data_IF_484167899799
#
_entry.id   IF_484167899799
#
_cell.length_a   1.000
_cell.length_b   1.000
_cell.length_c   1.000
_cell.angle_alpha   90.00
_cell.angle_beta   90.00
_cell.angle_gamma   90.00
#
_symmetry.space_group_name_H-M   'P 1'
#
loop_
_entity.id
_entity.type
_entity.pdbx_description
1 polymer ?
#
# COMPACT_ATOMS: atom_id res chain seq x y z
N UNK A 1 2.49 -13.75 26.09
CA UNK A 1 3.12 -13.44 24.66
C UNK A 1 4.87 -14.07 25.08
N UNK A 2 5.40 -14.20 24.04
CA UNK A 2 6.35 -14.60 24.31
C UNK A 2 7.27 -12.83 24.77
N UNK A 3 8.70 -13.32 25.15
CA UNK A 3 9.43 -11.62 26.00
C UNK A 3 10.06 -11.57 24.47
N UNK A 4 10.40 -12.02 23.78
CA UNK A 4 10.93 -12.26 22.41
C UNK A 4 9.83 -11.03 20.93
N UNK A 5 9.08 -11.69 21.31
CA UNK A 5 7.81 -11.04 20.26
C UNK A 5 7.57 -10.07 20.84
N UNK A 6 7.62 -9.26 22.06
CA UNK A 6 6.68 -8.24 22.35
C UNK A 6 8.27 -7.35 22.10
N UNK A 7 9.55 -7.90 22.24
CA UNK A 7 10.81 -6.86 21.91
C UNK A 7 10.88 -6.86 20.71
N UNK A 8 10.70 -8.17 19.73
CA UNK A 8 10.59 -7.22 18.26
C UNK A 8 9.49 -6.30 17.84
N UNK A 9 8.26 -6.18 18.54
CA UNK A 9 7.47 -5.33 18.07
C UNK A 9 7.36 -4.08 18.78
N UNK A 10 8.46 -4.27 20.04
CA UNK A 10 8.66 -2.97 20.52
C UNK A 10 9.78 -1.89 19.75
N UNK A 11 10.65 -2.77 18.77
CA UNK A 11 11.93 -2.28 17.94
C UNK A 11 11.58 -1.96 16.69
N UNK A 12 10.28 -2.64 16.00
CA UNK A 12 9.55 -2.39 14.73
C UNK A 12 8.84 -1.30 14.92
N UNK A 13 8.01 -1.03 16.12
CA UNK A 13 7.15 0.54 16.26
C UNK A 13 8.06 1.45 16.47
N UNK A 14 9.42 1.85 17.43
CA UNK A 14 10.40 2.34 17.33
C UNK A 14 10.68 3.08 16.20
N UNK A 15 11.37 1.90 15.03
CA UNK A 15 11.80 2.55 14.08
C UNK A 15 10.94 3.32 13.10
N UNK A 16 9.42 2.33 12.97
CA UNK A 16 8.11 3.21 12.13
C UNK A 16 8.33 4.65 12.58
N UNK A 17 7.97 4.94 13.67
CA UNK A 17 7.71 6.40 14.58
C UNK A 17 9.43 7.46 14.17
N UNK A 18 10.40 6.62 14.00
CA UNK A 18 11.41 7.75 14.11
C UNK A 18 12.26 7.75 12.65
N UNK A 19 12.11 6.89 11.71
CA UNK A 19 12.58 6.83 10.72
C UNK A 19 11.23 6.28 9.53
N UNK A 20 11.19 7.32 9.11
CA UNK A 20 10.02 7.22 8.00
C UNK A 20 10.09 6.37 6.57
N UNK A 21 11.49 6.37 6.77
CA UNK A 21 12.28 5.60 5.34
C UNK A 21 12.64 4.03 5.28
N UNK A 22 12.64 3.48 6.35
CA UNK A 22 13.70 2.15 6.62
C UNK A 22 13.06 0.96 6.52
N UNK A 23 11.70 1.06 6.47
CA UNK A 23 10.94 -0.55 6.01
C UNK A 23 10.74 -0.42 4.56
N UNK A 24 11.84 -0.01 3.83
CA UNK A 24 11.57 -0.53 2.29
C UNK A 24 12.24 -1.55 2.01
N UNK A 25 13.09 -2.64 2.81
CA UNK A 25 13.58 -3.67 2.72
C UNK A 25 13.29 -4.93 4.26
N UNK A 26 12.23 -5.73 3.69
CA UNK A 26 11.37 -6.51 4.56
C UNK A 26 12.42 -7.66 4.77
N UNK A 27 13.35 -8.09 3.47
CA UNK A 27 14.77 -8.71 3.88
C UNK A 27 15.71 -8.73 4.55
N UNK A 28 16.24 -7.21 4.67
CA UNK A 28 17.00 -6.59 5.06
C UNK A 28 16.84 -6.50 6.84
N UNK A 29 15.92 -6.08 6.96
CA UNK A 29 15.13 -6.66 8.44
C UNK A 29 14.94 -8.11 8.94
N UNK A 30 13.99 -9.01 8.19
CA UNK A 30 13.81 -9.98 8.80
C UNK A 30 15.36 -10.57 9.15
N UNK A 31 16.18 -10.23 8.16
CA UNK A 31 17.61 -10.58 8.12
C UNK A 31 18.51 -10.29 9.21
N UNK A 32 18.55 -9.13 9.52
CA UNK A 32 18.71 -8.25 10.91
C UNK A 32 18.27 -8.75 12.47
N UNK A 33 17.17 -9.35 12.09
CA UNK A 33 16.10 -9.81 13.45
C UNK A 33 16.94 -11.46 13.71
N UNK A 34 17.15 -11.90 12.44
CA UNK A 34 17.42 -13.41 13.03
C UNK A 34 19.19 -13.19 13.37
N UNK A 35 19.91 -12.65 12.73
CA UNK A 35 21.10 -12.26 12.72
C UNK A 35 21.47 -11.66 14.77
N UNK A 36 20.53 -11.36 14.84
CA UNK A 36 20.07 -11.04 16.57
C UNK A 36 19.99 -11.82 17.54
N UNK A 37 19.51 -13.29 16.40
CA UNK A 37 19.21 -14.30 17.37
C UNK A 37 17.50 -14.67 17.63
N UNK A 38 16.52 -14.04 16.90
CA UNK A 38 15.48 -14.73 17.20
C UNK A 38 15.15 -15.42 15.81
N UNK A 39 14.03 -15.62 16.51
CA UNK A 39 13.62 -17.15 15.50
C UNK A 39 12.47 -16.44 14.12
N UNK A 40 12.72 -17.42 13.06
CA UNK A 40 11.45 -16.72 11.82
C UNK A 40 10.36 -16.99 12.81
N UNK A 41 9.91 -17.70 12.96
CA UNK A 41 8.54 -17.92 13.89
C UNK A 41 7.99 -17.10 14.64
N UNK A 42 9.33 -16.18 15.67
CA UNK A 42 8.91 -15.18 16.39
C UNK A 42 8.45 -13.94 15.51
N UNK A 43 9.66 -13.29 15.01
CA UNK A 43 9.24 -12.22 13.55
C UNK A 43 8.19 -12.58 12.75
N UNK A 44 7.84 -13.68 12.36
CA UNK A 44 6.68 -13.62 11.40
C UNK A 44 5.21 -13.33 12.50
N UNK A 45 4.93 -13.78 13.89
CA UNK A 45 3.94 -13.50 14.58
C UNK A 45 4.49 -11.81 14.99
N UNK A 46 5.67 -11.54 15.01
CA UNK A 46 5.46 -10.55 15.72
C UNK A 46 4.78 -9.60 14.65
N UNK A 47 5.17 -9.88 13.26
CA UNK A 47 4.80 -8.87 11.90
C UNK A 47 3.28 -9.17 11.95
N UNK A 48 2.70 -10.04 12.23
CA UNK A 48 1.37 -10.44 11.81
C UNK A 48 0.62 -9.44 13.23
N UNK A 49 1.14 -9.75 14.58
CA UNK A 49 0.31 -8.81 15.20
C UNK A 49 0.65 -7.59 15.09
N UNK A 50 1.47 -6.71 14.45
CA UNK A 50 1.65 -5.20 14.32
C UNK A 50 0.35 -5.22 12.95
N UNK A 51 0.35 -5.65 12.17
CA UNK A 51 -0.70 -5.70 11.48
C UNK A 51 -1.74 -6.10 11.30
N UNK A 52 -2.37 -7.46 12.08
CA UNK A 52 -3.49 -7.16 12.71
C UNK A 52 -3.79 -6.45 13.87
N UNK A 53 -3.15 -5.90 14.90
CA UNK A 53 -3.69 -4.81 15.85
C UNK A 53 -3.70 -3.84 15.13
N UNK A 54 -3.98 -3.45 14.41
CA UNK A 54 -3.92 -1.82 13.50
C UNK A 54 -5.26 -1.62 13.74
N UNK A 55 -6.05 -2.44 14.01
CA UNK A 55 -7.95 -2.38 14.12
C UNK A 55 -7.61 -1.53 15.49
N UNK A 56 -6.63 -1.79 16.34
CA UNK A 56 -6.76 -1.25 17.79
C UNK A 56 -6.26 -0.05 17.83
N UNK A 57 -5.01 0.33 17.20
CA UNK A 57 -5.27 1.58 17.56
C UNK A 57 -6.60 2.64 17.04
N UNK A 58 -7.09 2.94 17.46
CA UNK A 58 -8.45 4.07 17.87
C UNK A 58 -7.48 4.46 19.06
N UNK A 59 -7.08 5.83 18.49
CA UNK A 59 -6.75 6.97 19.61
C UNK A 59 -8.25 7.34 20.10
N UNK A 60 -8.12 7.28 21.70
CA UNK A 60 -8.97 7.62 22.35
C UNK A 60 -9.94 8.64 21.76
N UNK A 61 -11.50 8.90 21.52
CA UNK A 61 -12.06 9.47 20.59
C UNK A 61 -12.14 10.54 21.64
N UNK A 62 -11.29 11.54 21.62
CA UNK A 62 -11.83 13.00 22.67
C UNK A 62 -12.33 13.45 21.72
N UNK A 63 -13.67 13.38 22.44
CA UNK A 63 -14.69 14.91 22.09
C UNK A 63 -14.73 15.67 20.89
N UNK A 64 -14.51 15.48 19.61
CA UNK A 64 -14.42 16.67 18.70
C UNK A 64 -15.36 17.25 18.63
N UNK A 65 -15.94 18.50 18.72
CA UNK A 65 -16.66 18.72 18.30
C UNK A 65 -16.99 19.24 17.25
N UNK A 66 -18.31 18.71 16.28
CA UNK A 66 -18.17 19.05 14.92
C UNK A 66 -17.79 20.47 14.51
N UNK A 67 -16.72 20.96 14.09
CA UNK A 67 -16.54 22.05 13.73
C UNK A 67 -15.91 21.89 12.31
N UNK A 68 -16.72 21.96 11.25
CA UNK A 68 -16.63 22.39 9.90
C UNK A 68 -15.42 23.00 9.65
N UNK A 69 -14.01 22.15 9.76
CA UNK A 69 -13.15 22.09 9.08
C UNK A 69 -12.95 22.58 7.59
N UNK A 70 -12.91 23.90 7.44
CA UNK A 70 -12.86 23.82 5.79
C UNK A 70 -11.97 22.90 5.25
N UNK A 71 -12.59 21.82 4.25
CA UNK A 71 -11.28 21.08 4.01
C UNK A 71 -11.27 21.41 2.84
N UNK A 72 -9.38 21.89 3.19
CA UNK A 72 -8.40 22.15 2.48
C UNK A 72 -8.47 21.52 1.17
N UNK A 73 -8.53 21.92 0.07
CA UNK A 73 -9.46 21.23 -1.19
C UNK A 73 -8.20 20.38 -1.88
N UNK A 74 -6.84 20.12 -1.34
CA UNK A 74 -5.69 19.84 -2.27
C UNK A 74 -4.91 18.77 -1.62
N UNK A 75 -5.58 17.58 -0.87
CA UNK A 75 -5.05 16.70 0.37
C UNK A 75 -4.57 15.56 -0.67
N UNK A 76 -3.24 15.75 -1.38
CA UNK A 76 -3.08 14.51 -1.68
C UNK A 76 -3.12 13.51 -1.27
N UNK A 77 -3.67 12.15 -1.46
CA UNK A 77 -4.01 10.70 -0.73
C UNK A 77 -2.65 9.90 -0.77
N UNK A 78 -2.68 10.28 0.85
CA UNK A 78 -1.15 9.54 1.10
C UNK A 78 -1.85 7.54 1.14
N UNK A 79 -1.07 6.96 0.74
CA UNK A 79 -1.61 5.45 1.00
C UNK A 79 -0.81 4.96 3.01
N UNK A 80 -2.03 4.16 3.26
CA UNK A 80 -1.69 4.17 4.69
C UNK A 80 -0.74 2.94 4.20
N UNK A 81 -0.05 2.38 5.45
CA UNK A 81 1.06 1.24 5.72
C UNK A 81 0.03 -0.09 5.13
N UNK A 82 -1.00 -0.52 5.30
CA UNK A 82 -1.50 -1.63 5.18
C UNK A 82 -1.49 -1.67 3.65
N UNK A 83 -1.76 -0.55 3.05
CA UNK A 83 -2.04 -0.31 1.59
C UNK A 83 -0.94 -0.50 1.03
N UNK A 84 -0.06 -0.11 1.58
CA UNK A 84 1.29 0.35 0.77
C UNK A 84 2.02 -1.39 1.00
N UNK A 85 1.74 -1.67 1.96
CA UNK A 85 1.99 -3.39 2.00
C UNK A 85 1.31 -4.43 0.96
N UNK A 86 0.21 -3.78 0.51
CA UNK A 86 -0.77 -4.90 -0.79
C UNK A 86 -0.26 -4.23 -2.26
N UNK A 87 0.23 -3.44 -2.19
CA UNK A 87 1.18 -2.86 -3.58
C UNK A 87 2.53 -3.01 -3.53
N UNK A 88 2.78 -3.92 -4.54
CA UNK A 88 4.23 -3.91 -4.93
C UNK A 88 5.23 -2.50 -5.33
N UNK A 89 6.19 -2.14 -4.81
CA UNK A 89 6.68 -1.15 -5.13
C UNK A 89 6.63 -0.30 -6.43
N UNK A 90 6.46 -0.95 -7.55
CA UNK A 90 6.37 -0.72 -8.90
C UNK A 90 4.99 -0.11 -9.34
N UNK A 91 4.09 -0.61 -8.24
CA UNK A 91 2.89 -0.39 -8.02
C UNK A 91 2.19 1.19 -7.39
N UNK A 92 3.17 0.66 -6.11
CA UNK A 92 3.04 2.13 -5.25
C UNK A 92 3.18 3.45 -6.01
N UNK A 93 4.81 3.67 -7.02
CA UNK A 93 5.06 4.61 -7.57
C UNK A 93 4.35 4.52 -8.68
N UNK A 94 3.40 3.81 -9.46
CA UNK A 94 2.49 4.22 -10.46
C UNK A 94 1.29 4.81 -9.54
N UNK A 95 0.88 4.20 -8.66
CA UNK A 95 -0.30 5.46 -7.54
C UNK A 95 0.11 6.80 -7.77
N UNK A 96 1.48 7.28 -7.38
CA UNK A 96 1.85 8.49 -6.75
C UNK A 96 1.81 8.87 -8.08
N UNK A 97 1.83 8.69 -9.40
CA UNK A 97 2.00 9.33 -10.28
C UNK A 97 1.03 9.23 -10.99
N UNK A 98 -0.27 8.57 -11.00
CA UNK A 98 -1.98 8.71 -11.02
C UNK A 98 -2.16 9.84 -10.33
N UNK A 99 -2.05 9.67 -8.96
CA UNK A 99 -2.69 11.31 -8.41
C UNK A 99 -1.95 12.39 -8.71
N UNK A 100 -1.01 12.38 -8.77
CA UNK A 100 0.46 13.59 -9.23
C UNK A 100 -0.01 14.21 -10.03
N UNK A 101 -0.36 13.57 -11.53
CA UNK A 101 -1.09 13.43 -13.01
C UNK A 101 -2.33 13.98 -13.00
N UNK A 102 -3.28 13.68 -11.61
CA UNK A 102 -4.58 13.76 -11.43
C UNK A 102 -4.94 13.14 -12.70
N UNK A 103 -4.53 11.63 -13.62
CA UNK A 103 -5.28 10.77 -14.27
C UNK A 103 -6.40 10.01 -13.79
N UNK A 104 -6.67 9.94 -12.36
CA UNK A 104 -7.46 9.39 -11.54
C UNK A 104 -8.09 9.90 -11.07
N UNK A 105 -9.48 9.89 -10.81
CA UNK A 105 -9.79 10.77 -9.86
C UNK A 105 -10.37 10.43 -8.08
N UNK A 106 -10.32 10.92 -7.09
CA UNK A 106 -10.01 10.69 -5.69
C UNK A 106 -11.22 9.21 -5.22
N UNK A 107 -12.53 9.75 -5.67
CA UNK A 107 -13.09 8.40 -5.76
C UNK A 107 -13.11 7.07 -6.64
N UNK A 108 -12.22 7.15 -7.80
CA UNK A 108 -11.59 6.31 -8.98
C UNK A 108 -10.32 5.21 -7.40
N UNK A 109 -9.60 6.55 -6.89
CA UNK A 109 -8.48 6.22 -6.30
C UNK A 109 -8.78 5.52 -4.75
N UNK A 110 -9.81 5.55 -4.46
CA UNK A 110 -10.73 4.88 -3.36
C UNK A 110 -11.23 3.29 -3.73
N UNK A 111 -11.51 3.84 -4.63
CA UNK A 111 -12.34 2.49 -5.70
C UNK A 111 -11.27 0.95 -5.53
N UNK A 112 -10.08 1.96 -6.68
CA UNK A 112 -9.13 1.27 -6.44
C UNK A 112 -8.65 0.60 -5.38
N UNK A 113 -8.47 1.18 -4.22
CA UNK A 113 -7.81 0.93 -3.42
C UNK A 113 -8.39 -0.43 -2.29
N UNK A 114 -9.41 0.00 -2.14
CA UNK A 114 -10.55 -0.65 -1.86
C UNK A 114 -10.83 -1.84 -2.16
N UNK A 115 -10.70 -2.19 -3.18
CA UNK A 115 -10.68 -3.74 -4.16
C UNK A 115 -9.40 -4.57 -4.08
N UNK A 116 -8.76 -3.80 -4.47
CA UNK A 116 -6.73 -4.45 -3.73
C UNK A 116 -6.92 -4.99 -2.78
N UNK A 117 -7.77 -4.19 -1.31
CA UNK A 117 -7.90 -4.86 0.00
C UNK A 117 -8.52 -6.45 0.32
N UNK A 118 -9.59 -6.23 -0.40
CA UNK A 118 -10.56 -7.46 -0.43
C UNK A 118 -9.69 -8.86 -1.14
N UNK A 119 -9.01 -9.15 -1.66
CA UNK A 119 -7.73 -10.24 -1.62
C UNK A 119 -7.09 -10.91 -0.74
N UNK A 120 -7.29 -11.51 0.29
CA UNK A 120 -6.12 -11.87 1.13
C UNK A 120 -5.06 -12.59 0.50
N UNK A 121 -3.59 -12.19 0.78
CA UNK A 121 -2.67 -12.95 1.11
C UNK A 121 -1.76 -12.51 -0.20
N UNK A 122 -1.94 -11.96 -1.25
CA UNK A 122 -1.37 -11.53 -2.75
C UNK A 122 -0.52 -10.03 -2.29
N UNK A 123 0.64 -9.55 -2.60
CA UNK A 123 1.19 -8.09 -3.20
C UNK A 123 0.48 -8.29 -4.85
N UNK A 124 -0.28 -7.03 -4.78
CA UNK A 124 -0.52 -6.71 -6.28
C UNK A 124 0.49 -5.72 -7.12
N UNK A 125 0.73 -7.09 -7.73
CA UNK A 125 1.53 -6.43 -9.29
C UNK A 125 1.12 -5.72 -10.60
N UNK A 126 1.85 -5.30 -11.36
CA UNK A 126 1.38 -3.72 -11.87
C UNK A 126 0.11 -4.28 -13.26
N UNK A 127 -0.06 -6.06 -13.42
CA UNK A 127 -0.59 -6.22 -14.19
C UNK A 127 -2.20 -6.53 -13.50
N UNK A 128 -1.86 -7.14 -12.68
CA UNK A 128 -3.64 -7.22 -11.58
C UNK A 128 -3.76 -5.60 -11.19
N UNK A 129 -2.67 -4.75 -10.91
CA UNK A 129 -3.53 -3.60 -10.82
C UNK A 129 -3.62 -2.55 -12.13
N UNK A 130 -3.48 -3.16 -13.51
CA UNK A 130 -3.80 -2.53 -14.16
C UNK A 130 -5.45 -3.18 -14.93
N UNK A 131 -5.72 -4.41 -14.19
CA UNK A 131 -6.81 -5.19 -14.48
C UNK A 131 -7.91 -4.40 -13.41
N UNK A 132 -7.97 -4.05 -12.39
CA UNK A 132 -7.90 -3.44 -11.33
C UNK A 132 -8.66 -1.98 -11.87
N UNK A 133 -7.88 -1.30 -12.58
CA UNK A 133 -7.92 0.17 -12.95
C UNK A 133 -8.74 -0.24 -14.06
N UNK A 134 -8.53 -1.09 -15.08
CA UNK A 134 -9.75 -0.86 -16.06
C UNK A 134 -11.27 -1.44 -15.62
N UNK A 135 -11.55 -1.84 -14.26
CA UNK A 135 -12.77 -2.17 -13.71
C UNK A 135 -12.94 -0.98 -13.23
N UNK A 136 -12.28 -0.08 -12.93
CA UNK A 136 -12.68 1.19 -11.96
C UNK A 136 -12.70 2.74 -13.03
N UNK A 137 -12.09 2.51 -13.84
CA UNK A 137 -12.25 3.56 -15.01
C UNK A 137 -12.68 3.07 -16.12
N UNK A 138 -14.42 3.19 -15.79
CA UNK A 138 -15.53 3.15 -17.49
C UNK A 138 -15.00 4.45 -18.73
N UNK A 139 -14.34 4.50 -19.14
CA UNK A 139 -13.58 5.62 -20.17
C UNK A 139 -12.65 4.64 -20.97
N UNK A 140 -12.31 4.24 -21.57
CA UNK A 140 -11.34 3.51 -22.62
C UNK A 140 -10.53 4.63 -23.19
N UNK A 141 -10.74 6.41 -23.70
CA UNK A 141 -9.51 7.08 -23.96
C UNK A 141 -9.07 7.76 -22.85
N UNK A 142 -9.62 7.67 -21.73
CA UNK A 142 -9.44 7.95 -20.63
C UNK A 142 -8.06 6.74 -20.27
N UNK A 143 -8.03 5.42 -20.36
CA UNK A 143 -7.81 4.31 -20.41
C UNK A 143 -5.97 4.26 -21.10
N UNK A 144 -6.43 4.88 -22.16
CA UNK A 144 -5.14 5.13 -23.12
C UNK A 144 -4.35 5.96 -22.78
N UNK A 145 -4.88 7.14 -22.43
CA UNK A 145 -4.03 8.09 -21.62
C UNK A 145 -3.48 8.31 -20.56
N UNK A 146 -3.99 7.17 -19.65
CA UNK A 146 -3.25 6.79 -18.77
C UNK A 146 -2.02 6.04 -18.73
N UNK A 147 -2.84 4.71 -19.78
CA UNK A 147 -1.41 4.14 -20.72
C UNK A 147 0.07 4.61 -21.80
N UNK A 148 -0.43 5.88 -21.97
CA UNK A 148 0.38 6.79 -22.64
C UNK A 148 1.14 7.43 -21.55
N UNK A 149 0.76 7.87 -20.55
CA UNK A 149 1.48 8.57 -19.71
C UNK A 149 2.34 8.10 -18.69
N UNK A 150 2.08 6.60 -18.33
CA UNK A 150 2.15 5.58 -17.35
C UNK A 150 3.42 4.80 -18.34
N UNK A 151 4.83 4.63 -18.52
CA UNK A 151 5.37 3.29 -19.13
C UNK A 151 5.70 2.16 -18.76
N UNK A 152 5.18 2.32 -17.36
CA UNK A 152 5.12 0.78 -16.31
C UNK A 152 3.48 0.02 -17.09
N UNK A 153 2.95 0.81 -17.57
CA UNK A 153 1.85 -0.23 -18.30
C UNK A 153 1.90 -0.54 -19.59
N UNK A 154 2.94 -0.11 -20.40
CA UNK A 154 3.57 0.06 -21.44
C UNK A 154 3.63 -2.24 -21.57
N UNK A 155 4.39 -2.36 -20.53
CA UNK A 155 4.86 -3.86 -20.64
C UNK A 155 3.63 -5.00 -20.15
N UNK A 156 2.75 -4.55 -19.68
CA UNK A 156 0.86 -5.00 -19.66
C UNK A 156 0.52 -5.33 -20.90
N UNK A 157 0.29 -4.12 -21.73
CA UNK A 157 -0.22 -3.77 -22.66
C UNK A 157 -0.21 -4.30 -23.86
N UNK A 158 1.93 -4.32 -23.65
CA UNK A 158 2.43 -5.28 -25.20
C UNK A 158 2.42 -6.88 -24.92
N UNK A 159 1.85 -7.39 -23.93
CA UNK A 159 1.53 -8.76 -23.61
C UNK A 159 0.25 -9.04 -23.70
N UNK A 160 -0.79 -8.26 -23.48
CA UNK A 160 -2.35 -8.25 -23.70
C UNK A 160 -2.22 -8.68 -25.49
N UNK A 161 -1.68 -7.97 -26.43
CA UNK A 161 -1.80 -7.55 -27.77
C UNK A 161 -0.96 -8.72 -28.40
N UNK A 162 0.29 -9.55 -27.61
CA UNK A 162 0.55 -11.06 -28.48
C UNK A 162 -0.42 -11.95 -27.99
N UNK A 163 -1.43 -11.96 -27.03
CA UNK A 163 -2.62 -12.79 -27.50
C UNK A 163 -3.44 -13.25 -28.03
N UNK A 164 -4.09 -12.05 -28.66
CA UNK A 164 -4.80 -11.64 -30.00
C UNK A 164 -4.24 -11.78 -31.04
N UNK A 165 -3.33 -12.22 -31.29
CA UNK A 165 -3.09 -13.31 -32.71
C UNK A 165 -3.18 -14.53 -33.35
#
# INVERSE_FOLDING_TARGET
>A
MNQNIFEIISQLVRRLLYDGDIVRDEESLINSLRDEGYDLDEINQAFEFIFSSSEIIDLPQKDQKKTKVKVNKFRQRVLDFREKFKFSLKVQGIIIKLNTLRLIKEDELERIIARSLVEQNRVIDVTEFWNILEEVVDNDLRLLAIANQISEFQEVIDTKDKYLN
#
